data_IF_994987033643
#
_entry.id   IF_994987033643
#
_cell.length_a   1.000
_cell.length_b   1.000
_cell.length_c   1.000
_cell.angle_alpha   90.00
_cell.angle_beta   90.00
_cell.angle_gamma   90.00
#
_symmetry.space_group_name_H-M   'P 1'
#
loop_
_entity.id
_entity.type
_entity.pdbx_description
1 polymer ?
#
# COMPACT_ATOMS: atom_id res chain seq x y z
N UNK A 1 20.28 14.12 1.76
CA UNK A 1 20.68 12.84 0.45
C UNK A 1 19.58 12.38 0.29
N UNK A 2 18.96 11.00 0.52
CA UNK A 2 17.89 10.52 0.07
C UNK A 2 16.36 11.17 0.41
N UNK A 3 16.06 11.95 0.68
CA UNK A 3 15.06 12.79 0.77
C UNK A 3 15.44 14.04 -0.33
N UNK A 4 16.58 14.36 -0.43
CA UNK A 4 16.80 15.57 -1.28
C UNK A 4 16.84 14.63 -2.90
N UNK A 5 17.12 13.64 -3.26
CA UNK A 5 16.87 13.07 -4.24
C UNK A 5 15.49 12.69 -4.58
N UNK A 6 14.83 12.84 -3.77
CA UNK A 6 13.12 12.54 -4.08
C UNK A 6 12.82 13.50 -4.37
N UNK A 7 13.29 14.96 -3.43
CA UNK A 7 12.56 15.96 -3.95
C UNK A 7 12.69 16.49 -4.84
N UNK A 8 14.06 16.05 -5.41
CA UNK A 8 14.53 16.36 -6.44
C UNK A 8 14.06 16.37 -8.26
N UNK A 9 13.44 14.31 -7.60
CA UNK A 9 13.13 14.15 -9.13
C UNK A 9 11.36 14.59 -8.66
N UNK A 10 10.92 14.87 -8.02
CA UNK A 10 9.34 15.08 -7.85
C UNK A 10 8.98 16.48 -8.19
N UNK A 11 9.98 17.37 -8.40
CA UNK A 11 9.99 18.98 -8.84
C UNK A 11 10.20 18.58 -10.46
N UNK A 12 11.52 17.52 -11.09
CA UNK A 12 11.61 17.31 -11.93
C UNK A 12 10.22 17.00 -12.95
N UNK A 13 9.81 16.04 -12.54
CA UNK A 13 8.26 15.61 -12.43
C UNK A 13 7.17 16.60 -12.65
N UNK A 14 7.19 17.72 -12.27
CA UNK A 14 6.14 18.67 -12.14
C UNK A 14 5.28 18.42 -11.57
N UNK A 15 5.29 18.31 -10.59
CA UNK A 15 4.53 16.91 -9.26
C UNK A 15 4.59 17.72 -7.72
N UNK A 16 5.63 18.48 -8.06
CA UNK A 16 5.90 19.80 -6.38
C UNK A 16 6.65 21.26 -6.75
N UNK A 17 6.02 22.06 -6.80
CA UNK A 17 6.71 23.31 -6.71
C UNK A 17 6.80 23.97 -5.47
N UNK A 18 6.44 23.34 -4.24
CA UNK A 18 7.39 23.29 -3.27
C UNK A 18 8.12 22.08 -2.71
N UNK A 19 8.97 22.42 -1.39
CA UNK A 19 9.43 21.01 -0.96
C UNK A 19 8.54 20.08 -0.36
N UNK A 20 8.55 18.85 -0.97
CA UNK A 20 7.30 17.97 -0.90
C UNK A 20 8.08 17.17 0.65
N UNK A 21 6.40 17.37 1.58
CA UNK A 21 6.50 16.96 3.24
C UNK A 21 5.61 15.95 3.18
N UNK A 22 6.35 14.53 3.22
CA UNK A 22 5.08 13.70 3.71
C UNK A 22 4.60 14.12 4.85
N UNK A 23 2.86 13.60 4.92
CA UNK A 23 2.00 13.72 6.42
C UNK A 23 1.39 12.41 6.70
N UNK A 24 1.82 11.06 5.79
CA UNK A 24 1.45 10.08 6.28
C UNK A 24 0.69 9.93 7.81
N UNK A 25 1.78 10.20 8.91
CA UNK A 25 1.53 9.93 10.11
C UNK A 25 0.09 10.76 10.39
N UNK A 26 0.53 11.66 10.43
CA UNK A 26 -1.14 12.61 10.67
C UNK A 26 -2.33 12.42 9.56
N UNK A 27 -2.36 11.89 8.46
CA UNK A 27 -3.40 10.93 7.99
C UNK A 27 -3.90 9.88 8.15
N UNK A 28 -3.05 8.63 8.94
CA UNK A 28 -3.01 7.86 9.47
C UNK A 28 -3.63 8.15 10.84
N UNK A 29 -2.94 9.05 11.53
CA UNK A 29 -4.06 9.00 13.15
C UNK A 29 -5.16 10.10 12.86
N UNK A 30 -5.50 10.90 11.95
CA UNK A 30 -6.92 11.16 11.57
C UNK A 30 -8.13 10.15 11.01
N UNK A 31 -7.35 9.06 10.47
CA UNK A 31 -8.34 7.70 10.13
C UNK A 31 -8.29 7.18 11.36
N UNK A 32 -7.56 6.72 12.61
CA UNK A 32 -7.68 6.02 13.49
C UNK A 32 -8.10 6.71 14.71
N UNK A 33 -8.10 7.66 15.17
CA UNK A 33 -8.29 8.76 16.53
C UNK A 33 -9.82 9.48 15.93
N UNK A 34 -9.99 9.73 14.97
CA UNK A 34 -11.11 10.70 14.58
C UNK A 34 -11.90 9.91 13.58
N UNK A 35 -11.92 9.79 12.26
CA UNK A 35 -12.65 8.74 11.21
C UNK A 35 -13.45 7.61 11.47
N UNK A 36 -12.54 6.53 12.01
CA UNK A 36 -13.20 5.51 11.96
C UNK A 36 -13.89 5.45 13.58
N UNK A 37 -13.67 6.28 14.41
CA UNK A 37 -14.49 6.00 16.22
C UNK A 37 -15.90 6.52 15.48
N UNK A 38 -15.96 7.75 14.45
CA UNK A 38 -16.73 8.53 13.98
C UNK A 38 -17.68 7.58 13.54
N UNK A 39 -17.04 6.54 12.23
CA UNK A 39 -18.02 6.10 11.95
C UNK A 39 -18.83 4.86 12.81
N UNK A 40 -17.90 4.10 13.20
CA UNK A 40 -18.31 3.34 14.39
C UNK A 40 -19.38 3.60 15.60
N UNK A 41 -19.68 4.42 15.65
CA UNK A 41 -20.59 5.11 16.60
C UNK A 41 -21.77 5.47 15.79
N UNK A 42 -21.28 5.91 14.52
CA UNK A 42 -23.15 6.23 13.43
C UNK A 42 -23.11 5.01 12.75
N UNK A 43 -22.76 3.60 12.27
CA UNK A 43 -23.62 2.77 11.98
C UNK A 43 -22.97 1.72 12.43
N UNK A 44 -23.85 0.42 12.08
CA UNK A 44 -23.46 -1.24 12.24
C UNK A 44 -22.51 -1.48 12.12
N UNK A 45 -20.87 -1.43 12.60
CA UNK A 45 -19.89 -1.96 11.91
C UNK A 45 -19.39 -3.20 13.01
N UNK A 46 -18.39 -4.13 12.44
CA UNK A 46 -17.98 -4.86 13.36
C UNK A 46 -16.51 -4.25 13.31
N UNK A 47 -16.19 -3.60 14.51
CA UNK A 47 -15.40 -3.00 15.29
C UNK A 47 -13.81 -3.32 15.30
N UNK A 48 -13.84 -4.42 15.89
CA UNK A 48 -12.79 -5.50 15.77
C UNK A 48 -11.70 -5.47 14.57
N UNK A 49 -10.48 -5.76 15.04
CA UNK A 49 -9.44 -5.56 14.20
C UNK A 49 -9.52 -6.70 12.94
N UNK A 50 -9.84 -7.55 13.06
CA UNK A 50 -10.62 -8.87 11.67
C UNK A 50 -11.59 -8.72 10.64
N UNK A 51 -12.48 -7.31 11.55
CA UNK A 51 -13.04 -6.98 10.20
C UNK A 51 -12.94 -5.25 9.56
N UNK A 52 -12.03 -4.48 9.95
CA UNK A 52 -11.34 -3.61 9.48
C UNK A 52 -10.41 -3.67 8.64
N UNK A 53 -10.63 -3.06 7.26
CA UNK A 53 -9.39 -3.07 6.36
C UNK A 53 -9.43 -1.86 5.90
N UNK A 54 -7.94 -1.47 5.12
CA UNK A 54 -7.29 -0.49 4.42
C UNK A 54 -7.13 -1.28 3.07
N UNK A 55 -7.68 -0.28 2.32
CA UNK A 55 -7.09 -0.05 0.85
C UNK A 55 -7.09 1.07 -0.23
N UNK A 56 -6.45 1.24 -1.07
CA UNK A 56 -6.03 1.72 -1.69
C UNK A 56 -4.88 1.79 -3.29
N UNK A 57 -5.36 2.57 -4.12
CA UNK A 57 -4.15 2.35 -5.37
C UNK A 57 -3.27 3.69 -5.41
N UNK A 58 -2.18 3.13 -6.54
CA UNK A 58 -1.29 3.98 -5.99
C UNK A 58 -0.35 4.60 -4.99
N UNK A 59 -0.39 5.60 -4.60
CA UNK A 59 -0.05 6.39 -3.28
C UNK A 59 -0.71 6.21 -2.44
N UNK A 60 -2.05 5.73 -2.23
CA UNK A 60 -3.04 4.96 -1.99
C UNK A 60 -2.87 3.64 -1.15
N UNK A 61 -2.37 3.03 -2.52
CA UNK A 61 -1.25 1.30 -2.31
C UNK A 61 -0.40 1.32 -0.91
N UNK A 62 0.00 2.54 -1.03
CA UNK A 62 1.74 2.75 -0.18
C UNK A 62 0.97 2.54 0.95
N UNK A 63 0.27 4.28 1.27
CA UNK A 63 -0.05 4.48 2.59
C UNK A 63 -1.10 3.34 3.19
N UNK A 64 -1.66 2.55 2.58
CA UNK A 64 -2.51 1.28 2.88
C UNK A 64 -1.07 0.20 3.50
N UNK A 65 -0.29 -0.22 3.00
CA UNK A 65 0.72 -0.81 3.27
C UNK A 65 1.37 0.17 4.73
N UNK A 66 1.78 1.21 4.64
CA UNK A 66 2.09 1.93 5.96
C UNK A 66 1.07 2.05 6.97
N UNK A 67 -0.44 2.10 6.76
CA UNK A 67 -1.45 2.08 7.92
C UNK A 67 -1.46 0.44 8.16
N UNK A 68 -1.50 -0.23 7.92
CA UNK A 68 -1.34 -2.34 8.29
C UNK A 68 -0.27 -1.91 9.18
N UNK A 69 1.40 -1.87 8.77
CA UNK A 69 2.14 -1.86 9.69
C UNK A 69 2.32 -0.65 10.79
N UNK A 70 1.58 0.31 11.03
CA UNK A 70 1.79 1.13 11.82
C UNK A 70 0.60 0.95 12.98
N UNK A 71 -0.97 0.55 12.64
CA UNK A 71 -1.91 0.45 13.34
C UNK A 71 -2.40 -1.23 13.16
N UNK A 72 -1.38 -2.00 13.15
CA UNK A 72 -1.82 -3.50 13.48
C UNK A 72 -3.26 -3.95 14.81
N UNK A 73 -2.96 -3.07 15.23
CA UNK A 73 -3.82 -3.56 16.49
C UNK A 73 -5.74 -2.93 15.72
N UNK A 74 -5.71 -1.92 14.47
CA UNK A 74 -6.88 -1.87 14.19
C UNK A 74 -6.95 -2.08 12.85
N UNK A 75 -6.14 -2.25 11.58
CA UNK A 75 -6.26 -2.96 10.48
C UNK A 75 -5.58 -4.62 10.35
N UNK A 76 -7.21 -5.45 10.57
CA UNK A 76 -6.54 -6.46 10.03
C UNK A 76 -5.69 -7.02 8.43
N UNK A 77 -6.25 -6.08 7.89
CA UNK A 77 -5.66 -6.40 6.72
C UNK A 77 -5.51 -5.22 5.76
N UNK A 78 -4.66 -4.83 4.93
CA UNK A 78 -4.82 -4.02 3.57
C UNK A 78 -4.48 -4.71 2.30
N UNK A 79 -5.27 -3.62 1.13
CA UNK A 79 -5.60 -4.15 -0.48
C UNK A 79 -4.63 -2.65 -0.96
N UNK A 80 -3.09 -3.15 -1.70
CA UNK A 80 -2.77 -2.31 -2.21
C UNK A 80 -2.16 -2.03 -3.81
N UNK A 81 -3.54 -2.07 -4.20
CA UNK A 81 -3.53 -1.98 -5.96
C UNK A 81 -2.55 -1.40 -6.50
N UNK A 82 -2.35 -1.48 -7.36
CA UNK A 82 -0.43 -0.80 -8.25
C UNK A 82 0.54 0.10 -7.31
N UNK A 83 0.94 -0.42 -6.49
CA UNK A 83 1.29 -0.06 -5.04
C UNK A 83 2.33 1.04 -5.70
N UNK A 84 1.89 2.44 -5.20
CA UNK A 84 3.40 3.66 -5.54
C UNK A 84 5.15 3.19 -4.92
N UNK A 85 5.39 1.76 -5.44
CA UNK A 85 6.86 1.71 -4.57
C UNK A 85 7.51 2.41 -4.90
N UNK A 86 7.98 3.22 -6.08
CA UNK A 86 8.91 4.49 -5.96
C UNK A 86 8.58 5.72 -5.45
N UNK A 87 7.64 6.20 -4.67
CA UNK A 87 7.20 7.52 -4.30
C UNK A 87 7.45 8.49 -5.15
N UNK A 88 8.00 8.74 -6.52
CA UNK A 88 8.74 9.35 -8.06
C UNK A 88 8.42 8.57 -9.08
N UNK A 89 8.37 9.06 -10.10
CA UNK A 89 7.83 8.67 -11.34
C UNK A 89 8.91 8.15 -12.28
N UNK A 90 10.50 7.47 -11.52
CA UNK A 90 11.33 7.19 -11.94
C UNK A 90 11.93 5.73 -11.10
N UNK A 91 12.47 4.66 -11.82
CA UNK A 91 13.49 3.69 -11.00
C UNK A 91 14.71 4.15 -10.89
N UNK A 92 15.48 5.37 -11.73
CA UNK A 92 16.68 5.75 -11.72
C UNK A 92 17.53 6.21 -10.69
N UNK A 93 18.73 5.85 -10.12
CA UNK A 93 19.23 6.43 -8.81
C UNK A 93 17.58 7.00 -7.53
N UNK A 94 17.14 5.94 -7.59
CA UNK A 94 15.81 6.12 -6.95
C UNK A 94 15.94 5.51 -5.42
N UNK A 95 16.21 6.10 -3.99
CA UNK A 95 16.51 5.46 -3.00
C UNK A 95 15.36 5.37 -2.16
N UNK A 96 14.23 5.50 -2.59
CA UNK A 96 12.96 5.55 -2.12
C UNK A 96 12.19 3.42 -2.06
N UNK A 97 12.50 3.09 -3.06
CA UNK A 97 11.72 1.84 -2.72
C UNK A 97 12.59 0.82 -1.77
N UNK A 98 14.07 1.29 -1.96
CA UNK A 98 14.83 0.31 -0.67
C UNK A 98 14.58 0.81 0.17
N UNK A 99 14.05 1.93 0.72
CA UNK A 99 14.20 2.43 1.97
C UNK A 99 12.46 2.15 2.34
N UNK A 100 11.27 1.68 1.77
CA UNK A 100 10.23 1.19 1.76
C UNK A 100 10.18 -0.09 2.07
N UNK A 101 10.77 -0.49 1.91
CA UNK A 101 11.41 -2.15 1.27
C UNK A 101 11.86 -2.64 3.04
N UNK A 102 12.76 -1.56 3.36
CA UNK A 102 13.27 -1.75 4.70
C UNK A 102 12.41 -1.99 5.52
N UNK A 103 11.40 -0.75 5.67
CA UNK A 103 10.59 -0.42 6.80
C UNK A 103 9.48 -1.50 6.53
N UNK A 104 9.13 -1.90 5.18
CA UNK A 104 8.54 -3.48 4.86
C UNK A 104 8.49 -4.61 5.80
N UNK A 105 9.80 -5.22 5.91
CA UNK A 105 10.63 -6.05 6.29
C UNK A 105 11.05 -5.82 7.81
N UNK A 106 11.14 -4.44 8.51
CA UNK A 106 10.47 -4.16 9.82
C UNK A 106 9.63 -4.29 10.25
N UNK A 107 8.74 -3.97 10.08
CA UNK A 107 7.15 -3.68 10.70
C UNK A 107 5.84 -4.10 10.29
N UNK A 108 6.57 -5.44 9.71
CA UNK A 108 5.37 -6.07 8.59
C UNK A 108 4.37 -6.84 10.30
N UNK A 109 3.26 -7.09 9.95
CA UNK A 109 2.46 -7.81 11.20
C UNK A 109 2.24 -9.27 11.25
N UNK A 110 1.93 -9.69 12.03
CA UNK A 110 2.03 -11.03 13.03
C UNK A 110 0.75 -11.86 11.55
N UNK A 111 1.19 -12.64 10.27
CA UNK A 111 1.04 -13.58 9.59
C UNK A 111 -0.20 -13.83 10.24
N UNK A 112 -0.69 -14.75 11.30
CA UNK A 112 -1.98 -15.46 12.09
C UNK A 112 -3.05 -14.36 11.90
N UNK A 113 -2.35 -13.38 11.93
CA UNK A 113 -3.65 -12.65 12.00
C UNK A 113 -4.30 -11.79 11.29
N UNK A 114 -3.18 -10.95 10.21
CA UNK A 114 -3.74 -9.98 9.32
C UNK A 114 -3.60 -10.67 8.00
N UNK A 115 -4.21 -10.08 6.63
CA UNK A 115 -4.46 -10.55 5.67
C UNK A 115 -3.94 -8.94 4.91
N UNK A 116 -2.95 -9.66 3.56
CA UNK A 116 -2.45 -8.55 3.03
C UNK A 116 -2.43 -9.16 0.92
N UNK A 117 -3.38 -8.14 0.58
CA UNK A 117 -3.25 -8.09 -1.07
C UNK A 117 -2.41 -7.23 -1.36
N UNK A 118 -1.67 -7.69 -2.79
CA UNK A 118 -1.17 -6.54 -3.21
C UNK A 118 -1.34 -6.80 -5.10
N UNK A 119 -1.35 -6.03 -5.74
CA UNK A 119 -1.54 -6.26 -7.04
C UNK A 119 -0.53 -4.60 -8.07
N UNK A 120 -0.37 -5.50 -9.78
CA UNK A 120 0.39 -4.44 -10.02
C UNK A 120 0.05 -4.54 -12.07
N UNK A 121 0.34 -4.09 -12.88
CA UNK A 121 -0.05 -4.33 -14.37
C UNK A 121 1.41 -4.23 -14.53
N UNK A 122 1.64 -3.75 -15.52
CA UNK A 122 3.17 -3.33 -16.44
C UNK A 122 2.99 -2.16 -17.55
N UNK A 123 2.22 -1.68 -17.43
CA UNK A 123 1.61 -0.20 -18.40
C UNK A 123 1.64 0.74 -17.83
N UNK A 124 2.27 1.76 -18.51
CA UNK A 124 2.47 3.36 -18.03
C UNK A 124 3.18 3.44 -16.70
N UNK A 125 2.69 3.95 -15.62
CA UNK A 125 3.15 3.83 -14.63
C UNK A 125 3.88 2.83 -14.06
N UNK A 126 2.70 1.39 -14.12
CA UNK A 126 2.95 -0.09 -13.49
C UNK A 126 4.13 -0.13 -14.01
N UNK A 127 4.43 -0.17 -15.00
CA UNK A 127 5.63 -0.74 -15.47
C UNK A 127 7.07 -0.39 -14.81
N UNK A 128 7.03 0.33 -13.69
CA UNK A 128 8.15 0.47 -12.94
C UNK A 128 7.90 -0.25 -11.61
N UNK A 129 6.82 -0.89 -11.25
CA UNK A 129 6.81 -1.73 -9.88
C UNK A 129 6.71 -3.44 -9.94
N UNK A 130 6.48 -4.19 -10.86
CA UNK A 130 6.69 -5.60 -10.69
C UNK A 130 8.08 -6.00 -10.06
N UNK A 131 8.94 -5.45 -10.61
CA UNK A 131 9.84 -5.82 -9.92
C UNK A 131 10.83 -5.10 -8.42
N UNK A 132 10.03 -3.97 -7.72
CA UNK A 132 9.75 -4.12 -6.57
C UNK A 132 8.70 -4.57 -5.99
N UNK A 133 8.01 -5.23 -6.27
CA UNK A 133 6.75 -6.03 -6.13
C UNK A 133 7.65 -7.29 -5.54
N UNK A 134 7.72 -7.66 -6.67
CA UNK A 134 8.79 -9.47 -6.28
C UNK A 134 9.60 -9.36 -5.07
N UNK A 135 10.35 -8.04 -4.68
CA UNK A 135 10.73 -7.98 -3.53
C UNK A 135 10.44 -7.67 -2.12
N UNK A 136 9.25 -7.07 -2.55
CA UNK A 136 8.37 -6.99 -1.48
C UNK A 136 7.63 -8.62 -0.79
N UNK A 137 7.28 -9.13 -2.21
CA UNK A 137 7.05 -10.55 -2.11
C UNK A 137 7.81 -11.51 -1.35
N UNK A 138 8.81 -11.87 -1.97
CA UNK A 138 10.01 -12.30 -0.81
C UNK A 138 9.83 -11.68 0.60
N UNK A 139 9.76 -10.45 0.93
CA UNK A 139 9.86 -10.21 2.15
C UNK A 139 8.21 -10.94 3.14
N UNK A 140 7.39 -10.37 2.78
CA UNK A 140 6.11 -11.19 3.05
C UNK A 140 5.93 -12.20 3.53
N UNK A 141 6.77 -13.52 2.01
CA UNK A 141 7.09 -15.02 2.41
C UNK A 141 7.97 -14.87 3.78
N UNK A 142 9.09 -14.10 3.57
CA UNK A 142 9.65 -14.15 4.83
C UNK A 142 9.29 -13.70 6.20
N UNK A 143 8.16 -13.30 6.25
CA UNK A 143 7.84 -13.28 7.51
C UNK A 143 6.02 -14.08 7.73
N UNK A 144 6.19 -15.01 7.35
CA UNK A 144 5.38 -16.23 7.32
C UNK A 144 4.04 -16.17 6.96
N UNK A 145 3.98 -15.15 5.86
CA UNK A 145 2.51 -15.32 5.17
C UNK A 145 2.46 -16.39 3.99
N UNK A 146 1.16 -16.65 3.59
CA UNK A 146 1.05 -18.06 2.42
C UNK A 146 -0.06 -17.46 2.08
N UNK A 147 -0.81 -18.11 0.97
CA UNK A 147 -1.62 -18.07 0.16
C UNK A 147 -3.51 -17.78 1.04
N UNK A 148 -3.06 -18.67 2.06
CA UNK A 148 -4.19 -18.02 3.30
C UNK A 148 -4.86 -16.75 3.70
N UNK A 149 -3.20 -16.07 3.36
CA UNK A 149 -3.43 -14.45 4.10
C UNK A 149 -2.65 -13.25 3.34
N UNK A 150 -1.81 -14.25 2.36
CA UNK A 150 -1.59 -12.84 1.44
C UNK A 150 -1.87 -14.01 -0.22
N UNK A 151 -1.64 -12.27 -0.73
CA UNK A 151 -1.94 -12.54 -2.36
C UNK A 151 -0.94 -11.48 -3.17
N UNK A 152 -0.82 -11.68 -4.11
CA UNK A 152 -0.08 -10.63 -4.87
C UNK A 152 -0.37 -11.21 -6.62
N UNK A 153 -1.16 -10.27 -7.31
CA UNK A 153 -1.97 -10.39 -8.82
C UNK A 153 -1.02 -9.69 -9.92
N UNK A 154 -0.37 -10.27 -10.61
CA UNK A 154 0.32 -9.22 -12.08
C UNK A 154 -1.07 -9.30 -13.20
N UNK A 155 -0.96 -8.30 -13.58
CA UNK A 155 -1.62 -7.74 -14.86
C UNK A 155 -1.00 -7.70 -16.28
N UNK A 156 -0.64 -8.26 -16.64
CA UNK A 156 -0.30 -8.29 -18.08
C UNK A 156 -0.78 -7.10 -18.75
N UNK A 157 -0.59 -6.11 -19.44
CA UNK A 157 -1.04 -5.06 -20.61
C UNK A 157 -2.11 -4.06 -19.43
N UNK A 158 -2.11 -4.04 -18.20
CA UNK A 158 -3.41 -3.09 -17.92
C UNK A 158 -2.10 -1.72 -17.22
N UNK A 159 -2.35 -0.46 -17.62
CA UNK A 159 -1.73 0.75 -16.95
C UNK A 159 -2.34 1.17 -16.26
N UNK A 160 -1.71 2.45 -15.09
CA UNK A 160 -1.71 2.91 -13.96
C UNK A 160 -2.99 4.16 -14.37
N UNK A 161 -4.25 3.40 -13.97
CA UNK A 161 -5.71 3.99 -13.82
C UNK A 161 -6.67 3.74 -12.99
N UNK A 162 -7.91 4.34 -12.94
CA UNK A 162 -8.80 4.39 -12.47
C UNK A 162 -9.99 3.36 -12.85
N UNK A 163 -9.90 3.14 -14.17
CA UNK A 163 -10.64 2.22 -15.21
C UNK A 163 -9.87 0.49 -15.26
N UNK A 164 -8.76 0.86 -14.83
CA UNK A 164 -7.63 0.04 -14.93
C UNK A 164 -8.20 -1.10 -13.61
N UNK A 165 -7.94 -0.67 -11.77
CA UNK A 165 -8.61 -0.39 -10.46
C UNK A 165 -10.38 -1.45 -10.73
N UNK A 166 -10.89 -0.32 -11.09
CA UNK A 166 -12.20 -1.02 -11.10
C UNK A 166 -12.65 -2.08 -12.27
N UNK A 167 -11.73 -2.71 -12.90
CA UNK A 167 -11.60 -3.76 -13.47
C UNK A 167 -11.48 -5.24 -12.75
N UNK A 168 -10.23 -5.09 -11.39
CA UNK A 168 -10.36 -5.78 -10.46
C UNK A 168 -10.69 -5.38 -9.18
N UNK A 169 -11.55 -4.49 -8.62
CA UNK A 169 -11.52 -4.08 -7.59
C UNK A 169 -12.40 -5.17 -6.86
N UNK A 170 -13.37 -6.12 -7.40
CA UNK A 170 -13.39 -7.24 -6.46
C UNK A 170 -13.17 -8.21 -5.73
N UNK A 171 -11.18 -8.68 -6.73
CA UNK A 171 -10.57 -8.77 -6.11
C UNK A 171 -9.59 -9.13 -4.56
N UNK A 172 -9.33 -7.84 -4.55
CA UNK A 172 -9.11 -7.46 -3.12
C UNK A 172 -10.30 -7.63 -1.90
N UNK A 173 -11.17 -6.81 -2.56
CA UNK A 173 -12.38 -6.95 -1.52
C UNK A 173 -12.44 -8.94 -1.17
N UNK A 174 -13.18 -9.53 -2.36
CA UNK A 174 -12.93 -11.02 -1.90
C UNK A 174 -12.15 -11.59 -1.05
N UNK A 175 -10.51 -11.15 -1.68
CA UNK A 175 -9.83 -11.94 -0.67
C UNK A 175 -9.76 -11.68 0.97
N UNK A 176 -10.01 -10.42 0.86
CA UNK A 176 -10.26 -9.64 2.53
C UNK A 176 -11.42 -9.83 3.42
N UNK A 177 -12.16 -9.90 2.74
CA UNK A 177 -13.91 -9.96 3.34
C UNK A 177 -14.01 -11.43 3.34
N UNK A 178 -13.75 -12.71 2.40
CA UNK A 178 -14.00 -13.71 2.35
C UNK A 178 -13.65 -14.29 4.02
N UNK A 179 -14.33 -15.33 4.36
CA UNK A 179 -14.31 -15.87 5.58
C UNK A 179 -13.87 -18.14 5.74
#
# INVERSE_FOLDING_TARGET
>A
MEKDTVNHQLKKAGRANEKFSPNSDNYLKFLVKELKPLIDKKYSTFKDRSHTFIAGSSMGGLISMYAICEYPQIFGGAACLSTHWTGTFTNENNPFPASALRYLDKNLPDSKTHKIYFDCGDQTLDALYPEIQKKADAIIRKHGYSEKNWKTLYFPGENHSEEAWAKRLSKPLEFLLNR
#
